data_IF_288280865841
#
_entry.id   IF_288280865841
#
_cell.length_a   1.000
_cell.length_b   1.000
_cell.length_c   1.000
_cell.angle_alpha   90.00
_cell.angle_beta   90.00
_cell.angle_gamma   90.00
#
_symmetry.space_group_name_H-M   'P 1'
#
loop_
_entity.id
_entity.type
_entity.pdbx_description
1 polymer ?
#
# COMPACT_ATOMS: atom_id res chain seq x y z
N UNK A 1 5.63 46.42 87.06
CA UNK A 1 5.67 45.66 85.99
C UNK A 1 4.33 45.64 85.90
N UNK A 2 3.42 46.09 85.32
CA UNK A 2 1.89 46.11 84.89
C UNK A 2 1.50 44.42 84.25
N UNK A 3 0.98 43.73 85.24
CA UNK A 3 0.61 42.59 84.48
C UNK A 3 -0.53 42.48 83.58
N UNK A 4 -0.70 42.74 82.56
CA UNK A 4 -1.67 42.65 81.36
C UNK A 4 -2.98 41.50 81.75
N UNK A 5 -3.92 41.74 81.84
CA UNK A 5 -4.77 40.94 82.51
C UNK A 5 -5.44 41.07 80.89
N UNK A 6 -5.55 39.73 80.24
CA UNK A 6 -5.84 38.89 79.39
C UNK A 6 -7.33 38.41 79.35
N UNK A 7 -8.16 38.49 80.32
CA UNK A 7 -9.76 38.24 80.55
C UNK A 7 -10.37 38.81 80.11
N UNK A 8 -10.66 40.60 79.43
CA UNK A 8 -11.20 40.66 78.79
C UNK A 8 -11.57 40.75 77.62
N UNK A 9 -12.19 39.78 77.65
CA UNK A 9 -13.31 39.42 75.85
C UNK A 9 -13.96 40.56 75.28
N UNK A 10 -12.85 41.43 74.83
CA UNK A 10 -12.99 42.42 73.65
C UNK A 10 -13.34 41.90 72.60
N UNK A 11 -15.08 42.00 72.60
CA UNK A 11 -15.68 42.05 71.65
C UNK A 11 -15.23 42.95 70.48
N UNK A 12 -14.49 42.40 69.73
CA UNK A 12 -13.80 43.30 68.42
C UNK A 12 -14.99 42.65 67.45
N UNK A 13 -15.71 43.87 66.61
CA UNK A 13 -16.35 43.22 65.56
C UNK A 13 -15.73 42.60 64.10
N UNK A 14 -14.42 42.75 64.45
CA UNK A 14 -13.80 41.99 63.45
C UNK A 14 -12.62 40.89 63.72
N UNK A 15 -13.63 40.40 65.36
CA UNK A 15 -12.49 39.15 65.49
C UNK A 15 -12.43 37.88 65.19
N UNK A 16 -11.02 37.30 64.55
CA UNK A 16 -11.35 35.75 64.15
C UNK A 16 -12.40 35.10 64.75
N UNK A 17 -13.13 34.73 63.93
CA UNK A 17 -14.43 33.60 63.88
C UNK A 17 -13.50 32.20 63.66
N UNK A 18 -13.81 31.11 64.47
CA UNK A 18 -13.04 30.68 63.92
C UNK A 18 -14.09 28.97 63.29
N UNK A 19 -15.31 29.69 63.50
CA UNK A 19 -16.48 29.43 62.21
C UNK A 19 -16.30 29.74 60.57
N UNK A 20 -15.61 31.02 60.56
CA UNK A 20 -15.27 31.30 59.04
C UNK A 20 -14.04 30.18 58.01
N UNK A 21 -13.69 29.10 59.47
CA UNK A 21 -12.70 28.26 58.72
C UNK A 21 -13.45 26.87 58.32
N UNK A 22 -14.66 26.77 58.94
CA UNK A 22 -15.60 25.76 58.36
C UNK A 22 -15.58 25.85 56.78
N UNK A 23 -14.63 24.62 56.41
CA UNK A 23 -14.77 24.49 54.62
C UNK A 23 -15.93 25.08 54.44
N UNK A 24 -16.59 26.07 53.75
CA UNK A 24 -17.90 25.70 52.92
C UNK A 24 -18.05 24.58 52.55
N UNK A 25 -18.44 23.68 52.53
CA UNK A 25 -18.89 22.95 51.16
C UNK A 25 -19.09 23.12 49.75
N UNK A 26 -18.27 23.84 49.15
CA UNK A 26 -18.42 23.82 47.72
C UNK A 26 -19.75 23.52 47.33
N UNK A 27 -20.98 23.97 46.92
CA UNK A 27 -21.24 23.10 46.49
C UNK A 27 -21.25 22.21 45.29
N UNK A 28 -21.63 21.11 45.74
CA UNK A 28 -21.33 19.93 44.73
C UNK A 28 -21.50 20.16 42.99
N UNK A 29 -20.96 20.91 42.36
CA UNK A 29 -20.57 21.31 41.06
C UNK A 29 -21.04 20.23 40.45
N UNK A 30 -22.42 20.27 40.18
CA UNK A 30 -23.60 19.24 39.08
C UNK A 30 -22.85 19.20 38.55
N UNK A 31 -22.05 18.20 37.67
CA UNK A 31 -21.15 18.35 36.48
C UNK A 31 -21.78 18.25 35.45
N UNK A 32 -22.46 19.05 35.04
CA UNK A 32 -23.52 18.90 33.56
C UNK A 32 -23.06 17.76 32.40
N UNK A 33 -23.16 16.97 32.68
CA UNK A 33 -22.85 15.62 31.14
C UNK A 33 -23.29 16.26 30.24
N UNK A 34 -22.39 16.36 28.97
CA UNK A 34 -22.73 16.50 27.58
C UNK A 34 -23.41 15.40 26.83
N UNK A 35 -24.82 15.80 25.97
CA UNK A 35 -25.41 15.03 25.81
C UNK A 35 -24.72 13.23 25.02
N UNK A 36 -23.59 13.77 25.00
CA UNK A 36 -22.69 12.20 24.48
C UNK A 36 -21.78 11.44 25.93
N UNK A 37 -21.68 12.32 26.93
CA UNK A 37 -21.08 11.46 28.28
C UNK A 37 -22.78 11.21 29.07
N UNK A 38 -24.12 12.06 28.60
CA UNK A 38 -25.42 11.15 29.21
C UNK A 38 -25.56 9.73 27.82
N UNK A 39 -25.43 9.66 26.81
CA UNK A 39 -25.49 8.36 26.14
C UNK A 39 -24.28 7.39 26.62
N UNK A 40 -23.13 8.01 26.91
CA UNK A 40 -22.56 6.95 27.55
C UNK A 40 -22.56 6.39 28.87
N UNK A 41 -23.20 7.50 29.68
CA UNK A 41 -23.43 6.65 30.97
C UNK A 41 -24.38 5.71 31.13
N UNK A 42 -25.56 6.18 30.10
CA UNK A 42 -27.02 5.21 29.70
C UNK A 42 -26.32 3.91 29.03
N UNK A 43 -24.80 3.19 28.57
CA UNK A 43 -24.55 2.53 27.88
C UNK A 43 -23.75 1.87 28.82
N UNK A 44 -23.18 2.88 30.08
CA UNK A 44 -22.10 1.96 31.24
C UNK A 44 -23.58 1.28 32.05
N UNK A 45 -24.58 1.87 31.99
CA UNK A 45 -25.37 1.69 32.94
C UNK A 45 -26.50 -0.13 32.76
N UNK A 46 -26.06 -0.20 31.77
CA UNK A 46 -26.12 -1.27 30.93
C UNK A 46 -25.55 -2.70 30.71
N UNK A 47 -24.39 -1.87 31.56
CA UNK A 47 -23.45 -3.31 31.44
C UNK A 47 -23.30 -4.09 32.72
N UNK A 48 -23.28 -5.32 32.58
CA UNK A 48 -23.05 -6.20 33.82
C UNK A 48 -22.20 -5.48 34.63
N UNK A 49 -22.42 -6.03 36.11
CA UNK A 49 -21.35 -5.08 37.01
C UNK A 49 -19.97 -5.49 37.08
N UNK A 50 -19.77 -6.60 36.84
CA UNK A 50 -18.20 -6.76 36.21
C UNK A 50 -17.51 -5.88 34.94
N UNK A 51 -18.03 -5.76 34.56
CA UNK A 51 -17.41 -4.77 33.35
C UNK A 51 -17.51 -3.47 33.97
N UNK A 52 -17.87 -2.99 35.08
CA UNK A 52 -18.23 -1.80 35.65
C UNK A 52 -16.43 -1.39 36.36
N UNK A 53 -16.13 -2.35 36.50
CA UNK A 53 -14.96 -2.10 37.49
C UNK A 53 -14.10 -1.16 36.87
N UNK A 54 -12.39 -0.50 37.35
CA UNK A 54 -11.85 0.33 36.49
C UNK A 54 -11.09 -0.60 35.91
N UNK A 55 -10.54 -1.66 36.47
CA UNK A 55 -9.96 -3.05 35.62
C UNK A 55 -10.51 -3.10 34.16
N UNK A 56 -11.76 -3.80 34.35
CA UNK A 56 -12.52 -3.96 33.04
C UNK A 56 -12.69 -2.74 32.16
N UNK A 57 -13.00 -1.78 32.94
CA UNK A 57 -12.88 -0.54 31.84
C UNK A 57 -11.74 0.08 30.82
N UNK A 58 -10.20 -0.39 31.96
CA UNK A 58 -9.13 0.28 31.37
C UNK A 58 -9.01 -1.19 30.17
N UNK A 59 -9.20 -2.58 30.30
CA UNK A 59 -8.96 -3.71 29.51
C UNK A 59 -9.84 -3.31 28.25
N UNK A 60 -11.36 -3.46 28.35
CA UNK A 60 -12.18 -2.87 27.14
C UNK A 60 -11.76 -1.78 26.45
N UNK A 61 -11.60 -0.65 27.17
CA UNK A 61 -10.76 0.46 26.66
C UNK A 61 -9.43 0.08 25.29
N UNK A 62 -9.03 -0.99 26.15
CA UNK A 62 -7.74 -1.02 25.40
C UNK A 62 -7.84 -2.28 23.73
N UNK A 63 -8.78 -3.24 24.40
CA UNK A 63 -9.45 -3.95 23.20
C UNK A 63 -10.17 -3.01 22.33
N UNK A 64 -10.64 -2.06 22.44
CA UNK A 64 -11.38 -1.11 21.46
C UNK A 64 -10.18 -0.30 20.71
N UNK A 65 -9.29 0.16 21.25
CA UNK A 65 -8.38 0.70 20.70
C UNK A 65 -7.35 0.04 19.67
N UNK A 66 -7.10 -1.72 19.89
CA UNK A 66 -6.62 -2.24 19.27
C UNK A 66 -7.66 -2.98 18.16
N UNK A 67 -8.81 -2.90 18.56
CA UNK A 67 -9.61 -3.39 17.79
C UNK A 67 -9.73 -2.24 16.58
N UNK A 68 -9.92 -0.72 17.03
CA UNK A 68 -9.91 0.65 16.18
C UNK A 68 -8.54 0.09 15.23
N UNK A 69 -7.80 0.48 15.93
CA UNK A 69 -6.22 0.28 15.52
C UNK A 69 -5.66 -0.31 14.35
N UNK A 70 -6.30 -2.07 14.36
CA UNK A 70 -6.17 -3.28 13.52
C UNK A 70 -7.23 -3.11 12.15
N UNK A 71 -8.41 -2.53 13.07
CA UNK A 71 -9.79 -2.13 11.42
C UNK A 71 -9.88 -1.27 10.77
N UNK A 72 -9.20 -0.08 11.65
CA UNK A 72 -9.34 0.91 10.22
C UNK A 72 -7.56 1.11 10.08
N UNK A 73 -6.97 0.43 10.63
CA UNK A 73 -5.23 0.99 9.93
C UNK A 73 -5.05 0.01 8.89
N UNK A 74 -5.49 -1.45 9.21
CA UNK A 74 -5.66 -2.44 8.05
C UNK A 74 -6.15 -2.10 6.50
N UNK A 75 -8.20 -1.28 7.07
CA UNK A 75 -8.82 -0.85 6.21
C UNK A 75 -8.11 -0.16 5.12
N UNK A 76 -7.24 0.92 5.94
CA UNK A 76 -6.18 2.04 5.15
C UNK A 76 -5.11 1.24 4.29
N UNK A 77 -4.66 0.77 5.24
CA UNK A 77 -3.13 -0.12 4.24
C UNK A 77 -4.10 -0.94 3.22
N UNK A 78 -4.82 -1.59 3.22
CA UNK A 78 -5.47 -2.18 2.10
C UNK A 78 -5.83 -1.42 0.67
N UNK A 79 -6.59 -0.34 1.22
CA UNK A 79 -7.08 1.07 -0.17
C UNK A 79 -5.61 1.60 -0.22
N UNK A 80 -4.18 1.47 0.16
CA UNK A 80 -3.13 1.88 -0.62
C UNK A 80 -2.57 0.94 -1.07
N UNK A 81 -2.68 -0.69 -0.40
CA UNK A 81 -1.99 -1.44 -1.79
C UNK A 81 -2.78 -1.68 -2.83
N UNK A 82 -4.36 -1.57 -3.11
CA UNK A 82 -4.96 -1.52 -3.97
C UNK A 82 -4.40 -0.60 -4.93
N UNK A 83 -4.30 1.05 -4.40
CA UNK A 83 -4.07 2.16 -5.59
C UNK A 83 -2.07 1.90 -5.61
N UNK A 84 -1.63 1.14 -4.96
CA UNK A 84 -0.25 0.49 -5.89
C UNK A 84 -0.69 -0.44 -6.89
N UNK A 85 -1.51 -1.32 -6.48
CA UNK A 85 -1.74 -2.35 -7.66
C UNK A 85 -2.20 -1.82 -8.70
N UNK A 86 -3.27 -0.83 -8.72
CA UNK A 86 -3.87 -0.15 -10.11
C UNK A 86 -2.91 0.39 -11.01
N UNK A 87 -1.65 0.78 -10.75
CA UNK A 87 -0.49 1.14 -11.83
C UNK A 87 -0.01 -0.52 -12.61
N UNK A 88 -0.26 -1.42 -11.68
CA UNK A 88 0.21 -2.49 -12.59
C UNK A 88 -0.94 -2.94 -13.80
N UNK A 89 -2.12 -2.85 -13.22
CA UNK A 89 -3.17 -4.02 -13.85
C UNK A 89 -4.38 -3.03 -14.80
N UNK A 90 -4.58 -1.58 -14.05
CA UNK A 90 -6.06 -0.79 -14.57
C UNK A 90 -5.47 0.13 -15.09
N UNK A 91 -4.04 1.08 -15.16
CA UNK A 91 -3.88 2.43 -15.40
C UNK A 91 -4.53 3.57 -14.47
N UNK A 92 -3.56 4.70 -15.07
CA UNK A 92 -4.07 5.55 -13.94
C UNK A 92 -3.65 6.74 -14.95
N UNK A 93 -4.93 7.58 -14.78
CA UNK A 93 -4.81 9.21 -15.29
C UNK A 93 -3.61 9.62 -15.77
N UNK A 94 -2.32 9.67 -14.83
CA UNK A 94 -0.85 10.27 -14.66
C UNK A 94 -0.26 9.31 -15.78
N UNK A 95 -0.27 8.29 -16.20
CA UNK A 95 0.04 7.58 -17.17
C UNK A 95 -0.56 7.14 -18.26
N UNK A 96 -1.69 8.41 -18.94
CA UNK A 96 -2.73 8.61 -19.98
C UNK A 96 -3.18 7.35 -20.03
N UNK A 97 -3.78 6.42 -18.97
CA UNK A 97 -4.06 5.12 -18.91
C UNK A 97 -3.70 4.08 -19.44
N UNK A 98 -2.07 4.20 -19.28
CA UNK A 98 -1.30 2.92 -19.44
C UNK A 98 -1.11 2.15 -18.36
N UNK A 99 -0.79 1.05 -18.42
CA UNK A 99 -0.31 0.33 -17.06
C UNK A 99 0.79 -0.81 -17.54
N UNK A 100 1.43 -1.37 -16.53
CA UNK A 100 2.51 -1.79 -16.88
C UNK A 100 2.16 -3.27 -17.30
N UNK A 101 1.22 -4.10 -17.19
CA UNK A 101 0.91 -5.47 -17.14
C UNK A 101 0.34 -5.40 -18.75
N UNK A 102 -0.72 -4.21 -19.27
CA UNK A 102 -1.08 -4.11 -20.90
C UNK A 102 0.22 -4.07 -21.66
N UNK A 103 1.21 -3.53 -21.11
CA UNK A 103 2.10 -3.21 -22.42
C UNK A 103 3.37 -4.61 -22.19
N UNK A 104 3.50 -4.81 -20.86
CA UNK A 104 4.22 -6.37 -21.23
C UNK A 104 3.32 -7.33 -22.00
N UNK A 105 1.98 -7.74 -21.99
CA UNK A 105 1.09 -8.45 -22.27
C UNK A 105 1.49 -7.86 -24.54
N UNK A 106 1.44 -6.64 -24.43
CA UNK A 106 1.93 -5.61 -26.03
C UNK A 106 3.58 -6.52 -25.92
N UNK A 107 4.23 -6.61 -25.63
CA UNK A 107 5.41 -6.87 -25.84
C UNK A 107 5.28 -8.58 -25.91
N UNK A 108 5.00 -9.77 -25.12
CA UNK A 108 4.63 -10.90 -25.41
C UNK A 108 4.17 -11.15 -26.72
N UNK A 109 2.81 -10.11 -26.80
CA UNK A 109 2.10 -10.86 -28.26
C UNK A 109 2.97 -10.46 -29.28
N UNK A 110 3.48 -9.18 -29.47
CA UNK A 110 4.54 -8.59 -30.40
C UNK A 110 6.13 -9.48 -31.00
N UNK A 111 6.75 -9.81 -29.91
CA UNK A 111 7.52 -11.12 -29.97
C UNK A 111 7.00 -11.99 -30.21
N UNK A 112 5.99 -12.83 -29.64
CA UNK A 112 5.35 -13.89 -30.50
C UNK A 112 5.23 -13.76 -32.22
N UNK A 113 4.89 -12.86 -32.60
CA UNK A 113 4.88 -12.30 -34.09
C UNK A 113 5.97 -12.36 -34.78
N UNK A 114 6.98 -12.18 -34.06
CA UNK A 114 8.39 -11.86 -34.69
C UNK A 114 8.74 -13.45 -35.01
N UNK A 115 9.04 -14.06 -33.78
CA UNK A 115 9.47 -15.26 -33.60
C UNK A 115 8.38 -16.38 -34.90
N UNK A 116 7.25 -15.83 -35.23
CA UNK A 116 6.38 -16.65 -35.95
C UNK A 116 7.22 -16.62 -37.08
N UNK A 117 7.39 -15.02 -37.84
CA UNK A 117 8.07 -14.36 -38.83
C UNK A 117 9.42 -15.51 -38.80
N UNK A 118 9.87 -14.93 -37.49
CA UNK A 118 11.35 -15.88 -37.98
C UNK A 118 11.55 -17.54 -38.00
N UNK A 119 10.50 -17.87 -37.62
CA UNK A 119 10.74 -19.50 -37.72
C UNK A 119 9.99 -19.79 -39.56
N UNK A 120 9.08 -19.24 -39.49
CA UNK A 120 8.95 -19.17 -41.03
C UNK A 120 10.02 -18.75 -42.03
N UNK A 121 10.63 -17.92 -41.77
CA UNK A 121 11.79 -17.94 -42.77
C UNK A 121 12.77 -18.26 -42.40
N UNK A 122 13.29 -18.26 -41.26
CA UNK A 122 14.85 -18.98 -40.78
C UNK A 122 14.96 -20.37 -40.61
N UNK A 123 14.13 -21.08 -40.53
CA UNK A 123 13.52 -22.39 -40.25
C UNK A 123 13.43 -22.45 -38.22
N UNK A 124 12.52 -23.68 -38.04
CA UNK A 124 12.72 -23.58 -36.48
C UNK A 124 14.10 -24.22 -35.79
N UNK A 125 14.62 -24.91 -36.26
CA UNK A 125 16.04 -25.10 -35.68
C UNK A 125 16.99 -24.01 -35.63
N UNK A 126 16.73 -22.67 -36.04
CA UNK A 126 17.13 -21.37 -36.03
C UNK A 126 17.43 -20.91 -35.10
N UNK A 127 19.18 -20.84 -34.46
CA UNK A 127 19.51 -20.39 -32.96
C UNK A 127 18.66 -19.40 -32.26
N UNK A 128 18.72 -18.54 -33.21
CA UNK A 128 18.11 -17.50 -32.58
C UNK A 128 16.68 -17.64 -32.52
N UNK A 129 15.51 -18.33 -33.53
CA UNK A 129 14.63 -18.52 -33.57
C UNK A 129 14.06 -19.25 -31.82
N UNK A 130 15.19 -20.06 -31.70
CA UNK A 130 14.85 -21.56 -30.23
C UNK A 130 15.09 -19.93 -28.82
N UNK A 131 16.27 -19.05 -28.79
CA UNK A 131 16.65 -18.78 -28.13
C UNK A 131 15.36 -17.47 -27.53
N UNK A 132 14.79 -16.63 -28.67
CA UNK A 132 13.14 -15.77 -28.78
C UNK A 132 12.33 -17.17 -28.08
N UNK A 133 12.20 -17.70 -28.17
CA UNK A 133 11.28 -18.77 -28.08
C UNK A 133 11.14 -18.82 -26.21
N UNK A 134 12.62 -19.55 -26.23
CA UNK A 134 12.76 -19.95 -25.25
C UNK A 134 12.27 -18.74 -23.73
N UNK A 135 12.84 -17.38 -24.18
CA UNK A 135 13.14 -16.11 -24.01
C UNK A 135 11.24 -15.98 -23.44
N UNK A 136 10.78 -15.54 -24.48
CA UNK A 136 9.01 -15.52 -24.39
C UNK A 136 8.54 -16.61 -23.36
N UNK A 137 8.70 -17.70 -23.27
CA UNK A 137 8.14 -18.89 -22.62
C UNK A 137 8.54 -18.18 -21.49
N UNK A 138 9.99 -18.02 -20.78
CA UNK A 138 9.97 -17.63 -19.59
C UNK A 138 9.88 -16.55 -19.12
N UNK A 139 9.46 -15.86 -19.95
CA UNK A 139 8.21 -14.17 -19.50
C UNK A 139 6.88 -14.22 -19.86
N UNK A 140 6.46 -14.98 -20.40
CA UNK A 140 5.18 -15.32 -20.14
C UNK A 140 4.66 -16.11 -19.00
N UNK A 141 5.43 -17.03 -18.32
CA UNK A 141 5.56 -17.82 -17.41
C UNK A 141 5.98 -16.56 -15.90
N UNK A 142 6.65 -15.97 -15.97
CA UNK A 142 6.70 -14.68 -14.75
C UNK A 142 5.63 -14.09 -14.94
N UNK A 143 5.21 -13.28 -16.06
CA UNK A 143 4.25 -12.52 -16.20
C UNK A 143 2.95 -13.34 -15.69
N UNK A 144 2.18 -14.53 -16.23
CA UNK A 144 1.42 -15.07 -15.54
C UNK A 144 1.61 -14.49 -13.99
N UNK A 145 2.90 -15.25 -13.61
CA UNK A 145 3.17 -15.75 -11.68
C UNK A 145 2.90 -14.29 -11.18
N UNK A 146 3.32 -13.00 -11.90
CA UNK A 146 3.15 -11.65 -11.78
C UNK A 146 1.60 -11.19 -11.08
N UNK A 147 1.11 -11.44 -12.06
CA UNK A 147 -0.63 -11.40 -12.53
C UNK A 147 -1.07 -12.51 -11.08
N UNK A 148 -0.52 -13.72 -11.06
CA UNK A 148 -1.42 -14.48 -9.77
C UNK A 148 -0.53 -14.00 -8.73
N UNK A 149 0.28 -13.15 -8.40
CA UNK A 149 1.04 -12.77 -7.29
C UNK A 149 1.95 -13.62 -7.01
N UNK A 150 2.03 -14.81 -7.33
CA UNK A 150 3.07 -15.29 -7.27
C UNK A 150 4.68 -15.28 -7.45
N UNK A 151 5.34 -14.27 -8.70
CA UNK A 151 6.50 -14.22 -9.11
C UNK A 151 6.41 -12.33 -8.78
N UNK A 152 7.90 -12.25 -7.81
CA UNK A 152 8.64 -11.40 -8.03
C UNK A 152 8.99 -10.42 -8.78
N UNK A 153 8.29 -8.99 -8.84
CA UNK A 153 8.52 -8.46 -10.00
C UNK A 153 9.76 -8.26 -10.50
N UNK A 154 11.17 -8.03 -10.33
CA UNK A 154 12.27 -8.13 -10.01
C UNK A 154 13.03 -9.45 -11.08
N UNK A 155 12.51 -10.64 -11.35
CA UNK A 155 12.13 -11.30 -11.88
C UNK A 155 11.63 -11.62 -13.08
N UNK A 156 10.50 -10.94 -13.62
CA UNK A 156 9.82 -10.62 -14.30
C UNK A 156 10.59 -9.25 -15.28
N UNK A 157 11.38 -8.39 -14.37
CA UNK A 157 11.96 -7.70 -15.08
C UNK A 157 13.20 -8.23 -15.93
N UNK A 158 13.80 -9.37 -14.90
CA UNK A 158 15.00 -10.11 -15.75
C UNK A 158 14.40 -10.75 -17.24
N UNK A 159 13.19 -11.07 -16.95
CA UNK A 159 12.89 -12.06 -17.86
C UNK A 159 12.39 -11.02 -19.06
N UNK A 160 11.61 -9.62 -18.76
CA UNK A 160 11.48 -8.80 -19.82
C UNK A 160 12.94 -8.12 -20.98
N UNK A 161 14.08 -8.47 -19.70
CA UNK A 161 15.22 -7.97 -20.73
C UNK A 161 15.64 -8.36 -21.39
N UNK A 162 15.37 -10.31 -20.78
CA UNK A 162 15.93 -11.49 -21.71
C UNK A 162 15.16 -11.10 -23.00
N UNK A 163 13.97 -11.62 -22.73
CA UNK A 163 13.50 -11.62 -24.23
C UNK A 163 13.47 -9.84 -24.94
N UNK A 164 13.67 -8.82 -24.42
CA UNK A 164 14.36 -8.05 -24.97
C UNK A 164 15.70 -8.14 -26.01
N UNK A 165 16.79 -8.75 -25.36
CA UNK A 165 17.97 -8.95 -26.01
C UNK A 165 17.78 -10.16 -27.30
N UNK A 166 17.05 -10.94 -26.83
CA UNK A 166 16.56 -12.12 -27.95
C UNK A 166 15.98 -11.66 -28.86
N UNK A 167 14.75 -10.81 -28.91
CA UNK A 167 13.94 -10.14 -30.13
C UNK A 167 15.30 -9.53 -31.07
N UNK A 168 15.73 -8.37 -30.35
CA UNK A 168 16.66 -8.18 -30.76
C UNK A 168 17.60 -8.52 -32.42
N UNK A 169 18.26 -9.98 -31.07
CA UNK A 169 19.26 -10.30 -32.46
C UNK A 169 18.09 -10.94 -32.95
N UNK A 170 17.12 -11.77 -32.81
CA UNK A 170 16.45 -12.44 -33.60
C UNK A 170 15.75 -11.30 -35.26
N UNK A 171 15.63 -10.18 -34.49
CA UNK A 171 15.42 -9.02 -35.53
C UNK A 171 16.15 -8.57 -36.53
N UNK A 172 17.75 -8.87 -35.81
CA UNK A 172 18.90 -8.61 -36.71
C UNK A 172 19.14 -9.46 -37.86
N UNK A 173 18.99 -10.55 -37.39
CA UNK A 173 19.22 -12.06 -38.05
C UNK A 173 17.84 -12.32 -39.13
N UNK A 174 17.10 -11.75 -39.15
CA UNK A 174 16.02 -11.60 -40.00
C UNK A 174 16.07 -10.53 -41.39
N UNK A 175 16.84 -9.52 -40.60
CA UNK A 175 17.53 -8.53 -41.89
C UNK A 175 18.64 -8.96 -42.49
N UNK A 176 19.43 -9.29 -41.43
CA UNK A 176 20.51 -10.01 -42.94
C UNK A 176 19.84 -11.34 -43.60
N UNK A 177 18.83 -11.90 -43.77
CA UNK A 177 18.64 -13.14 -44.64
C UNK A 177 17.06 -13.28 -45.12
N UNK A 178 16.74 -11.70 -44.84
CA UNK A 178 15.31 -11.93 -45.49
C UNK A 178 15.57 -11.62 -46.65
N UNK A 179 15.25 -12.02 -47.99
CA UNK A 179 14.69 -11.79 -49.51
C UNK A 179 13.64 -11.04 -49.86
N UNK A 180 12.48 -11.19 -48.74
CA UNK A 180 11.03 -10.57 -49.30
C UNK A 180 10.63 -9.11 -48.24
N UNK A 181 10.69 -7.92 -49.26
CA UNK A 181 10.67 -6.72 -48.87
C UNK A 181 9.47 -6.80 -48.23
N UNK A 182 8.22 -7.40 -47.92
CA UNK A 182 6.77 -7.40 -47.66
C UNK A 182 6.85 -8.28 -46.41
N UNK A 183 7.50 -9.32 -45.89
CA UNK A 183 7.75 -10.16 -45.01
C UNK A 183 8.35 -9.13 -44.17
N UNK A 184 9.36 -8.66 -44.87
CA UNK A 184 10.34 -7.88 -44.03
C UNK A 184 9.29 -6.56 -43.19
N UNK A 185 8.71 -5.70 -44.20
CA UNK A 185 7.95 -4.80 -43.65
C UNK A 185 7.19 -5.00 -42.53
N UNK A 186 6.08 -6.60 -42.26
CA UNK A 186 5.26 -6.56 -41.16
C UNK A 186 6.18 -7.17 -40.14
N UNK A 187 7.40 -7.57 -40.36
CA UNK A 187 8.45 -8.41 -38.97
C UNK A 187 8.60 -6.83 -38.33
N UNK A 188 9.08 -6.02 -39.56
CA UNK A 188 9.68 -4.09 -38.85
C UNK A 188 8.48 -3.53 -37.98
N UNK A 189 7.02 -3.55 -38.63
CA UNK A 189 5.79 -3.30 -37.77
C UNK A 189 5.97 -4.09 -36.25
N UNK A 190 5.69 -5.16 -36.09
CA UNK A 190 5.64 -5.81 -34.85
C UNK A 190 6.88 -5.53 -34.37
N UNK A 191 8.04 -5.47 -34.49
CA UNK A 191 9.42 -4.93 -33.43
C UNK A 191 9.38 -3.51 -33.20
N UNK A 192 8.89 -2.75 -34.19
CA UNK A 192 8.51 -1.07 -33.99
C UNK A 192 7.67 -1.18 -32.44
N UNK A 193 6.29 -1.84 -33.14
CA UNK A 193 5.31 -2.01 -31.27
C UNK A 193 5.95 -2.54 -30.40
N UNK A 194 6.61 -3.50 -30.30
CA UNK A 194 7.90 -4.11 -29.45
C UNK A 194 8.43 -3.44 -28.70
N UNK A 195 9.01 -2.07 -29.26
CA UNK A 195 9.74 -1.37 -28.63
C UNK A 195 9.47 -0.06 -28.23
N UNK A 196 8.32 0.06 -28.96
CA UNK A 196 7.16 1.03 -28.32
C UNK A 196 6.56 0.82 -26.90
N UNK A 197 5.86 -0.31 -26.75
CA UNK A 197 5.76 -0.70 -25.66
C UNK A 197 6.98 -0.88 -24.59
N UNK A 198 8.32 -1.44 -24.92
CA UNK A 198 9.04 -0.70 -24.28
C UNK A 198 9.21 0.57 -23.73
N UNK A 199 9.50 1.35 -24.77
CA UNK A 199 9.20 3.10 -24.25
C UNK A 199 8.71 3.33 -23.19
N UNK A 200 7.22 2.72 -23.41
CA UNK A 200 6.43 3.31 -22.51
C UNK A 200 6.15 2.64 -21.28
N UNK A 201 7.06 1.26 -21.18
CA UNK A 201 7.24 0.83 -19.57
C UNK A 201 7.87 1.39 -19.42
N UNK A 202 9.18 1.97 -19.54
CA UNK A 202 10.21 2.50 -18.92
C UNK A 202 9.42 4.49 -18.45
N UNK A 203 8.35 4.98 -19.49
CA UNK A 203 7.96 6.10 -18.51
C UNK A 203 6.76 6.25 -17.70
N UNK A 204 6.64 4.76 -17.65
CA UNK A 204 5.45 4.40 -16.30
C UNK A 204 5.79 4.69 -14.81
N UNK A 205 5.32 5.34 -14.11
CA UNK A 205 5.38 5.98 -12.99
C UNK A 205 5.28 5.12 -12.04
N UNK A 206 4.83 3.66 -12.32
CA UNK A 206 4.86 1.97 -11.94
C UNK A 206 5.40 2.34 -10.22
N UNK A 207 6.85 2.42 -10.92
CA UNK A 207 7.86 2.15 -9.93
C UNK A 207 7.83 3.83 -8.69
N UNK A 208 7.75 4.46 -9.37
CA UNK A 208 7.87 5.79 -8.28
C UNK A 208 6.21 5.56 -7.22
N UNK A 209 5.31 4.94 -7.88
CA UNK A 209 3.92 4.59 -6.96
C UNK A 209 4.55 3.89 -5.86
N UNK A 210 5.13 2.26 -6.56
CA UNK A 210 5.79 1.37 -5.33
C UNK A 210 6.78 2.42 -4.32
N UNK A 211 7.50 2.81 -4.80
CA UNK A 211 8.56 3.42 -3.78
C UNK A 211 7.98 4.34 -2.70
N UNK A 212 6.42 5.01 -2.65
CA UNK A 212 6.16 5.64 -2.31
C UNK A 212 4.59 4.82 -1.24
N UNK A 213 4.56 4.19 -1.87
CA UNK A 213 3.58 2.92 -1.45
C UNK A 213 4.68 1.96 -0.19
N UNK A 214 5.74 1.65 -0.68
CA UNK A 214 6.68 0.96 0.48
C UNK A 214 7.30 2.52 1.62
N UNK A 215 6.98 3.52 1.60
CA UNK A 215 7.68 4.52 2.01
C UNK A 215 6.95 4.69 3.38
N UNK A 216 5.35 4.76 2.99
CA UNK A 216 4.12 5.21 4.02
C UNK A 216 4.15 3.70 4.53
N UNK A 217 4.10 2.57 4.16
CA UNK A 217 3.97 1.38 4.60
C UNK A 217 4.89 0.31 5.20
N UNK A 218 5.92 0.35 5.30
CA UNK A 218 7.51 -0.17 5.43
C UNK A 218 7.72 0.14 7.15
N UNK A 219 7.37 1.00 7.62
CA UNK A 219 7.48 1.65 9.03
C UNK A 219 6.92 1.10 10.19
N UNK A 220 7.44 1.20 10.90
CA UNK A 220 6.35 0.55 11.83
C UNK A 220 5.31 1.99 12.43
N UNK A 221 3.90 1.61 12.42
CA UNK A 221 3.25 0.12 12.95
C UNK A 221 2.79 -0.28 11.58
N UNK A 222 2.73 0.14 10.36
CA UNK A 222 1.82 -0.39 9.05
C UNK A 222 2.64 -1.64 8.75
N UNK A 223 4.02 -2.17 9.23
CA UNK A 223 4.45 -3.42 8.40
C UNK A 223 4.21 -4.49 8.87
N UNK A 224 3.86 -3.84 10.72
CA UNK A 224 3.15 -5.05 11.34
C UNK A 224 1.63 -5.75 11.02
N UNK A 225 0.55 -4.42 10.91
CA UNK A 225 -0.76 -3.93 10.26
C UNK A 225 -0.92 -5.08 8.98
N UNK A 226 0.16 -4.50 8.08
CA UNK A 226 -0.21 -5.31 6.73
C UNK A 226 0.43 -6.53 6.95
N UNK A 227 1.20 -7.12 7.88
CA UNK A 227 1.49 -8.73 8.40
C UNK A 227 0.72 -9.38 8.40
N UNK A 228 -0.10 -8.68 9.37
CA UNK A 228 -1.48 -9.36 9.99
C UNK A 228 -2.81 -9.25 9.25
N UNK A 229 -2.76 -8.13 8.11
CA UNK A 229 -4.12 -8.30 7.34
C UNK A 229 -4.07 -8.83 5.91
N UNK A 230 -2.88 -10.15 5.77
CA UNK A 230 -2.18 -10.53 4.78
C UNK A 230 -1.76 -9.67 3.50
N UNK A 231 -1.59 -8.47 3.70
CA UNK A 231 -1.34 -7.48 2.87
C UNK A 231 0.35 -7.49 2.34
N UNK A 232 0.27 -8.41 1.10
CA UNK A 232 1.86 -8.32 0.43
C UNK A 232 2.24 -7.38 0.26
N UNK A 233 3.46 -7.67 0.13
CA UNK A 233 4.46 -6.87 -0.44
C UNK A 233 4.54 -6.39 -1.68
N UNK A 234 4.71 -4.75 -1.93
CA UNK A 234 4.26 -4.67 -3.77
C UNK A 234 5.80 -4.76 -3.92
N UNK A 235 6.64 -4.88 -4.99
CA UNK A 235 7.84 -4.85 -5.78
C UNK A 235 8.02 -4.02 -7.01
N UNK A 236 9.17 -3.19 -6.99
CA UNK A 236 9.19 -2.10 -7.95
C UNK A 236 9.71 -3.67 -9.28
N UNK A 237 9.28 -2.79 -10.76
CA UNK A 237 9.66 -3.39 -11.78
C UNK A 237 11.44 -3.10 -11.93
N UNK A 238 11.93 -3.46 -11.81
CA UNK A 238 13.52 -3.04 -11.75
C UNK A 238 14.66 -4.24 -11.44
#
# INVERSE_FOLDING_TARGET
MANADFSQKQQNPGGFDAGSYREQKKPEETVRLTPAQQKLAALEAKLPGALRTQAAALALSVVVMLAAFFGFGGAKLRTKYNEARQWFTVGVAADNGYNLNEELNTRANTAANVITTGSNTLGTDNAEVQAAQAALTAFNDALEGANAGSTRMHALYQDNETLGAAIDQLYAKLQEQAADPMKMGAVQGQYGQFNSAATIIGSLKYNEAVYDYQKETGGFPANVLGGLAGIKEVEPFA
#
